data_IF_254450844142
#
_entry.id   IF_254450844142
#
_cell.length_a   1.000
_cell.length_b   1.000
_cell.length_c   1.000
_cell.angle_alpha   90.00
_cell.angle_beta   90.00
_cell.angle_gamma   90.00
#
_symmetry.space_group_name_H-M   'P 1'
#
loop_
_entity.id
_entity.type
_entity.pdbx_description
1 polymer ?
#
# COMPACT_ATOMS: atom_id res chain seq x y z
N UNK A 1 -27.73 -0.77 4.35
CA UNK A 1 -26.98 -0.11 3.11
C UNK A 1 -26.46 -1.09 2.20
N UNK A 2 -26.20 -0.70 0.84
CA UNK A 2 -26.06 -1.79 -0.24
C UNK A 2 -24.91 -1.42 -0.81
N UNK A 3 -23.81 -1.84 -0.26
CA UNK A 3 -22.51 -1.68 -1.03
C UNK A 3 -22.12 -2.49 -2.40
N UNK A 4 -21.82 -1.93 -3.26
CA UNK A 4 -21.48 -2.23 -4.62
C UNK A 4 -20.36 -2.03 -5.43
N UNK A 5 -19.34 -2.95 -5.18
CA UNK A 5 -18.19 -3.20 -5.69
C UNK A 5 -18.28 -2.68 -7.44
N UNK A 6 -17.61 -1.74 -7.44
CA UNK A 6 -17.11 -1.28 -9.05
C UNK A 6 -16.35 -0.88 -9.90
N UNK A 7 -15.69 -1.45 -10.89
CA UNK A 7 -14.52 -1.35 -11.47
C UNK A 7 -14.50 0.11 -11.85
N UNK A 8 -13.10 1.16 -11.92
CA UNK A 8 -12.95 2.17 -12.16
C UNK A 8 -11.80 2.14 -12.75
N UNK A 9 -11.49 3.03 -13.87
CA UNK A 9 -9.70 3.88 -13.84
C UNK A 9 -9.87 4.77 -13.92
N UNK A 10 -8.63 5.25 -13.39
CA UNK A 10 -8.42 6.14 -13.00
C UNK A 10 -7.41 7.20 -13.95
N UNK A 11 -8.07 8.58 -14.82
CA UNK A 11 -7.38 8.91 -15.49
C UNK A 11 -7.07 10.62 -15.41
N UNK A 12 -6.66 11.01 -15.33
CA UNK A 12 -5.83 12.47 -15.22
C UNK A 12 -6.62 12.82 -13.88
N UNK A 13 -6.89 12.33 -12.65
CA UNK A 13 -7.58 12.91 -11.49
C UNK A 13 -8.70 12.31 -11.62
N UNK A 14 -9.14 11.57 -12.65
CA UNK A 14 -10.82 11.24 -12.74
C UNK A 14 -11.17 9.81 -12.61
N UNK A 15 -12.05 9.38 -11.84
CA UNK A 15 -12.61 7.91 -11.61
C UNK A 15 -13.59 7.61 -12.53
N UNK A 16 -12.86 6.75 -13.52
CA UNK A 16 -14.24 6.35 -14.99
C UNK A 16 -14.79 5.15 -14.16
N UNK A 17 -16.09 4.57 -13.71
CA UNK A 17 -16.47 3.57 -14.06
C UNK A 17 -16.36 2.75 -15.03
N UNK A 18 -16.18 1.27 -14.88
CA UNK A 18 -16.20 0.93 -16.77
C UNK A 18 -17.45 0.25 -16.60
N UNK A 19 -18.17 0.49 -15.91
CA UNK A 19 -19.87 0.54 -16.30
C UNK A 19 -20.94 1.84 -16.00
N UNK A 20 -21.86 1.91 -16.57
CA UNK A 20 -22.51 3.39 -16.28
C UNK A 20 -23.40 2.91 -14.66
N UNK A 21 -23.32 3.87 -13.76
CA UNK A 21 -23.81 3.92 -12.73
C UNK A 21 -24.90 5.07 -12.74
N UNK A 22 -26.25 3.91 -12.07
CA UNK A 22 -27.82 4.47 -11.56
C UNK A 22 -27.56 6.00 -10.78
N UNK A 23 -26.67 6.75 -10.80
CA UNK A 23 -26.73 7.54 -10.03
C UNK A 23 -27.28 8.85 -10.46
N UNK A 24 -27.83 9.84 -9.49
CA UNK A 24 -28.54 11.12 -10.01
C UNK A 24 -26.91 12.14 -10.22
N UNK A 25 -27.50 13.15 -10.82
CA UNK A 25 -26.11 14.50 -11.27
C UNK A 25 -26.66 14.97 -9.54
N UNK A 26 -25.44 15.48 -9.52
CA UNK A 26 -25.11 15.74 -7.90
C UNK A 26 -25.46 14.79 -6.62
N UNK A 27 -25.34 13.67 -6.44
CA UNK A 27 -25.48 12.74 -6.03
C UNK A 27 -23.91 12.68 -5.34
N UNK A 28 -23.70 12.56 -4.10
CA UNK A 28 -22.77 12.37 -3.14
C UNK A 28 -22.84 11.18 -3.06
N UNK A 29 -21.50 10.39 -3.15
CA UNK A 29 -21.04 8.99 -2.51
C UNK A 29 -19.72 9.10 -2.17
N UNK A 30 -20.00 7.97 -1.37
CA UNK A 30 -18.38 7.73 -0.83
C UNK A 30 -17.52 6.69 -1.31
N UNK A 31 -16.47 6.99 -1.24
CA UNK A 31 -15.45 6.27 -2.13
C UNK A 31 -14.79 5.34 -1.57
N UNK A 32 -14.37 4.15 -1.98
CA UNK A 32 -13.64 3.34 -0.89
C UNK A 32 -12.49 2.44 -2.39
N UNK A 33 -11.54 3.09 -2.78
CA UNK A 33 -10.29 2.47 -3.44
C UNK A 33 -9.76 1.68 -2.62
N UNK A 34 -10.17 0.23 -3.36
CA UNK A 34 -8.78 -1.21 -3.44
C UNK A 34 -7.85 -1.19 -4.40
N UNK A 35 -6.75 -0.89 -3.79
CA UNK A 35 -5.50 -1.13 -4.61
C UNK A 35 -5.06 -2.29 -4.05
N UNK A 36 -4.95 -3.04 -6.09
CA UNK A 36 -4.71 -4.60 -5.60
C UNK A 36 -3.56 -4.98 -5.38
N UNK A 37 -3.09 -5.79 -4.44
CA UNK A 37 -1.73 -6.31 -4.01
C UNK A 37 -0.49 -6.42 -5.54
N UNK A 38 0.37 -5.51 -5.17
CA UNK A 38 1.47 -5.93 -6.07
C UNK A 38 1.73 -7.48 -6.62
N UNK A 39 1.73 -8.25 -7.45
CA UNK A 39 2.11 -9.50 -7.48
C UNK A 39 3.23 -9.82 -7.67
N UNK A 40 4.00 -8.69 -7.88
CA UNK A 40 5.74 -8.93 -8.31
C UNK A 40 6.42 -7.74 -7.03
N UNK A 41 5.59 -7.54 -5.34
CA UNK A 41 5.64 -7.19 -4.76
C UNK A 41 7.03 -8.01 -3.24
N UNK A 42 7.18 -9.00 -3.82
CA UNK A 42 8.58 -10.47 -3.58
C UNK A 42 9.32 -10.26 -4.59
N UNK A 43 9.53 -10.13 -5.57
CA UNK A 43 10.07 -9.58 -6.59
C UNK A 43 11.34 -9.43 -6.27
N UNK A 44 12.54 -10.09 -5.66
CA UNK A 44 14.00 -9.47 -5.45
C UNK A 44 14.81 -8.67 -6.42
N UNK A 45 14.64 -8.87 -7.47
CA UNK A 45 15.45 -7.87 -8.64
C UNK A 45 14.56 -6.80 -8.34
N UNK A 46 13.60 -6.86 -7.91
CA UNK A 46 12.81 -5.03 -7.96
C UNK A 46 12.94 -4.74 -6.66
N UNK A 47 12.81 -5.19 -5.80
CA UNK A 47 13.72 -5.24 -4.36
C UNK A 47 14.57 -4.29 -4.16
N UNK A 48 15.89 -5.31 -4.51
CA UNK A 48 17.01 -4.41 -5.00
C UNK A 48 17.26 -3.35 -5.35
N UNK A 49 16.29 -2.41 -5.89
CA UNK A 49 16.27 -1.79 -6.76
C UNK A 49 15.66 -0.38 -6.21
N UNK A 50 14.95 -0.63 -5.35
CA UNK A 50 13.90 -0.05 -4.24
C UNK A 50 15.29 0.16 -3.19
N UNK A 51 16.32 0.94 -3.09
CA UNK A 51 17.17 1.27 -2.36
C UNK A 51 17.21 2.24 -0.81
N UNK A 52 15.40 1.93 -0.31
CA UNK A 52 15.02 2.48 0.73
C UNK A 52 15.35 1.50 2.08
N UNK A 53 15.79 0.34 1.82
CA UNK A 53 15.59 -0.86 3.03
C UNK A 53 16.76 -0.60 3.59
N UNK A 54 17.85 -0.26 3.14
CA UNK A 54 18.99 -0.77 4.00
C UNK A 54 19.45 0.47 4.88
N UNK A 55 18.98 1.50 5.01
CA UNK A 55 19.18 2.81 6.43
C UNK A 55 18.27 1.89 7.23
N UNK A 56 17.34 1.71 7.29
CA UNK A 56 16.00 0.76 8.33
C UNK A 56 16.69 0.05 8.65
N UNK A 57 17.07 -1.46 8.08
CA UNK A 57 17.53 -2.69 8.53
C UNK A 57 18.90 -2.28 8.95
N UNK A 58 19.83 -1.75 8.74
CA UNK A 58 21.32 -0.96 10.18
C UNK A 58 20.96 -0.27 11.07
N UNK A 59 20.07 0.62 11.13
CA UNK A 59 19.43 1.11 12.59
C UNK A 59 18.64 0.14 13.16
N UNK A 60 17.84 -0.81 12.81
CA UNK A 60 17.25 -2.04 13.70
C UNK A 60 18.07 -2.88 13.81
N UNK A 61 19.11 -3.48 13.10
CA UNK A 61 20.32 -4.21 13.68
C UNK A 61 21.13 -3.42 14.76
N UNK A 62 21.34 -2.59 14.81
CA UNK A 62 22.01 -1.68 15.93
C UNK A 62 21.43 -1.82 16.65
N UNK A 63 20.14 -1.31 16.87
CA UNK A 63 19.09 -1.72 18.10
C UNK A 63 19.06 -2.99 18.66
N UNK A 64 18.92 -3.93 17.84
CA UNK A 64 18.75 -5.55 18.16
C UNK A 64 20.10 -5.90 18.97
N UNK A 65 20.89 -5.40 18.40
CA UNK A 65 22.52 -5.95 19.36
C UNK A 65 22.97 -5.54 20.35
N UNK A 66 22.29 -3.89 20.37
CA UNK A 66 22.54 -3.17 22.20
C UNK A 66 21.51 -3.64 23.08
N UNK A 67 20.29 -4.41 22.44
CA UNK A 67 19.42 -5.06 23.23
C UNK A 67 19.98 -6.56 23.62
N UNK A 68 20.57 -7.34 22.83
CA UNK A 68 21.36 -8.38 23.31
C UNK A 68 22.03 -8.32 24.14
N UNK A 69 22.89 -7.33 24.35
CA UNK A 69 24.03 -7.03 25.50
C UNK A 69 23.52 -6.09 26.38
N UNK A 70 22.71 -6.12 26.83
CA UNK A 70 21.93 -5.59 27.66
C UNK A 70 21.42 -6.58 28.89
N UNK A 71 20.87 -7.77 27.83
CA UNK A 71 20.27 -8.78 28.18
C UNK A 71 21.49 -9.81 28.55
N UNK A 72 22.34 -9.98 28.19
CA UNK A 72 24.08 -10.37 28.44
C UNK A 72 24.55 -9.90 30.01
N UNK A 73 24.02 -9.00 30.08
CA UNK A 73 24.64 -8.24 30.96
C UNK A 73 23.93 -8.32 32.49
N UNK A 74 23.14 -8.77 32.73
CA UNK A 74 21.66 -8.76 33.53
C UNK A 74 21.94 -9.94 34.44
#
# INVERSE_FOLDING_TARGET
>A
MVVRLVEAQYEDGVLRPAERLSLRSGERVNLIVVRRPDPGRWDLARLAKTGYGDALAEQGLAEWANALEDEEKS
#
